data_IF_118787504542
#
_entry.id   IF_118787504542
#
_cell.length_a   1.000
_cell.length_b   1.000
_cell.length_c   1.000
_cell.angle_alpha   90.00
_cell.angle_beta   90.00
_cell.angle_gamma   90.00
#
_symmetry.space_group_name_H-M   'P 1'
#
loop_
_entity.id
_entity.type
_entity.pdbx_description
1 polymer ?
#
# COMPACT_ATOMS: atom_id res chain seq x y z
N UNK A 1 -4.45 16.76 -16.56
CA UNK A 1 -4.98 17.24 -15.37
C UNK A 1 -4.09 18.18 -14.86
N UNK A 2 -4.47 18.86 -13.69
CA UNK A 2 -3.32 19.93 -12.57
C UNK A 2 -2.25 21.01 -13.60
N UNK A 3 -2.39 21.05 -14.71
CA UNK A 3 -1.19 21.51 -15.21
C UNK A 3 -1.19 23.23 -14.59
N UNK A 4 -1.82 23.76 -14.27
CA UNK A 4 -1.86 25.04 -13.59
C UNK A 4 -1.39 25.23 -12.19
N UNK A 5 -1.65 23.83 -11.65
CA UNK A 5 -1.08 23.82 -10.24
C UNK A 5 0.25 23.03 -9.91
N UNK A 6 0.87 22.19 -11.30
CA UNK A 6 1.94 21.44 -11.55
C UNK A 6 2.83 21.85 -10.57
N UNK A 7 3.96 23.25 -10.68
CA UNK A 7 4.87 23.71 -10.37
C UNK A 7 5.01 24.04 -9.06
N UNK A 8 3.24 24.42 -8.43
CA UNK A 8 3.18 25.13 -6.92
C UNK A 8 2.74 23.20 -6.11
N UNK A 9 2.17 22.57 -6.71
CA UNK A 9 2.53 20.81 -5.92
C UNK A 9 3.55 20.70 -5.75
N UNK A 10 4.55 20.68 -6.71
CA UNK A 10 5.88 20.05 -6.49
C UNK A 10 6.95 20.84 -5.50
N UNK A 11 6.73 22.38 -5.62
CA UNK A 11 7.02 23.35 -4.46
C UNK A 11 6.62 23.07 -3.17
N UNK A 12 5.55 22.69 -2.98
CA UNK A 12 4.79 22.25 -1.35
C UNK A 12 5.22 20.69 -1.16
N UNK A 13 5.36 20.48 -1.66
CA UNK A 13 6.40 19.04 -1.13
C UNK A 13 7.64 19.28 -0.97
N UNK A 14 8.47 19.75 -2.04
CA UNK A 14 9.71 20.18 -1.84
C UNK A 14 10.27 20.81 -0.66
N UNK A 15 8.90 21.98 -0.25
CA UNK A 15 8.75 22.66 0.82
C UNK A 15 8.24 21.75 2.38
N UNK A 16 7.46 20.70 2.14
CA UNK A 16 6.88 19.91 3.15
C UNK A 16 8.39 19.05 3.49
N UNK A 17 9.31 18.25 2.64
CA UNK A 17 10.02 17.91 3.24
C UNK A 17 11.47 18.86 4.06
N UNK A 18 11.61 20.08 3.50
CA UNK A 18 12.36 20.82 4.50
C UNK A 18 11.82 21.36 5.71
N UNK A 19 10.63 21.43 6.01
CA UNK A 19 10.79 22.64 7.04
C UNK A 19 9.26 21.37 8.13
N UNK A 20 10.33 20.44 8.69
CA UNK A 20 9.85 19.18 9.46
C UNK A 20 9.05 19.43 11.02
N UNK A 21 9.37 20.90 11.20
CA UNK A 21 7.86 21.31 11.92
C UNK A 21 6.02 20.83 11.82
N UNK A 22 6.17 19.80 12.94
CA UNK A 22 5.12 18.70 12.76
C UNK A 22 3.65 19.49 11.89
N UNK A 23 3.26 20.66 12.38
CA UNK A 23 1.86 20.59 12.22
C UNK A 23 2.23 21.42 10.51
N UNK A 24 3.27 22.09 9.96
CA UNK A 24 3.13 23.22 8.93
C UNK A 24 3.55 22.05 7.86
N UNK A 25 4.48 21.10 8.12
CA UNK A 25 4.86 19.93 7.38
C UNK A 25 3.93 19.17 6.79
N UNK A 26 2.84 19.05 7.42
CA UNK A 26 1.97 17.81 7.59
C UNK A 26 0.53 18.93 6.16
N UNK A 27 0.24 20.31 7.13
CA UNK A 27 -0.39 21.02 6.28
C UNK A 27 -0.07 20.95 4.97
N UNK A 28 1.29 21.39 4.50
CA UNK A 28 1.76 21.42 3.69
C UNK A 28 1.95 20.46 2.48
N UNK A 29 1.98 18.51 2.99
CA UNK A 29 1.65 18.08 2.28
C UNK A 29 0.51 17.53 2.18
N UNK A 30 -0.54 17.39 2.92
CA UNK A 30 -1.82 17.32 2.65
C UNK A 30 -2.91 18.25 1.74
N UNK A 31 -2.21 19.64 1.89
CA UNK A 31 -2.49 20.82 0.91
C UNK A 31 -2.26 20.34 -0.57
N UNK A 32 -0.90 19.84 -0.75
CA UNK A 32 -0.36 20.05 -1.78
C UNK A 32 -0.56 18.42 -2.69
N UNK A 33 -0.92 17.49 -1.88
CA UNK A 33 -1.23 16.04 -2.75
C UNK A 33 -2.49 16.05 -3.65
N UNK A 34 -2.47 15.47 -4.43
CA UNK A 34 -3.54 14.65 -5.02
C UNK A 34 -3.75 13.86 -6.03
N UNK A 35 -4.45 12.88 -6.03
CA UNK A 35 -4.18 11.55 -7.18
C UNK A 35 -3.64 11.92 -8.63
N UNK A 36 -2.33 11.13 -8.77
CA UNK A 36 -2.27 11.04 -10.12
C UNK A 36 -2.68 10.40 -11.45
N UNK A 37 -3.21 9.34 -10.88
CA UNK A 37 -4.67 8.44 -11.78
C UNK A 37 -6.13 8.74 -11.07
N UNK A 38 -6.66 8.41 -11.92
CA UNK A 38 -8.29 8.42 -11.99
C UNK A 38 -8.67 7.11 -11.86
N UNK A 39 -9.33 6.44 -10.74
CA UNK A 39 -10.04 5.34 -10.85
C UNK A 39 -11.25 5.22 -10.22
N UNK A 40 -12.27 5.03 -11.81
CA UNK A 40 -13.61 5.13 -11.71
C UNK A 40 -14.06 4.11 -10.92
N UNK A 41 -13.85 2.64 -10.88
CA UNK A 41 -14.02 1.90 -9.56
C UNK A 41 -13.49 1.53 -8.45
N UNK A 42 -13.06 2.90 -7.50
CA UNK A 42 -13.17 2.86 -6.36
C UNK A 42 -13.67 2.30 -5.18
N UNK A 43 -12.70 1.61 -4.56
CA UNK A 43 -13.78 0.60 -3.77
C UNK A 43 -12.73 0.91 -2.35
N UNK A 44 -13.63 1.01 -1.40
CA UNK A 44 -12.95 0.71 0.14
C UNK A 44 -13.17 -0.56 0.60
N UNK A 45 -12.35 -0.97 0.71
CA UNK A 45 -12.40 -2.60 1.26
C UNK A 45 -11.60 -2.81 2.63
N UNK A 46 -12.15 -3.48 3.76
CA UNK A 46 -12.22 -4.08 4.87
C UNK A 46 -13.20 -3.08 6.09
N UNK A 47 -12.50 -2.38 7.20
CA UNK A 47 -13.19 -2.45 8.52
C UNK A 47 -13.46 -1.11 7.82
N UNK A 48 -14.68 -0.14 8.75
CA UNK A 48 -15.20 0.92 8.13
C UNK A 48 -14.38 1.97 8.81
N UNK A 49 -13.65 1.75 10.05
CA UNK A 49 -12.82 2.53 10.76
C UNK A 49 -11.35 2.65 10.01
N UNK A 50 -10.56 2.17 11.18
CA UNK A 50 -8.89 2.15 11.35
C UNK A 50 -8.99 0.43 10.07
N UNK A 51 -7.87 0.78 9.59
CA UNK A 51 -7.28 -0.57 8.92
C UNK A 51 -8.03 -1.00 7.25
N UNK A 52 -8.89 -0.55 6.84
CA UNK A 52 -9.79 -0.69 5.19
C UNK A 52 -8.96 0.42 4.46
N UNK A 53 -9.09 -0.73 3.19
CA UNK A 53 -8.03 0.37 2.20
C UNK A 53 -8.77 0.49 0.82
N UNK A 54 -8.41 1.64 0.21
CA UNK A 54 -9.16 2.18 -0.82
C UNK A 54 -8.25 1.11 -2.20
N UNK A 55 -9.36 0.44 -2.95
CA UNK A 55 -8.50 -0.53 -4.03
C UNK A 55 -8.85 -0.07 -5.69
N UNK A 56 -8.21 0.25 -6.27
CA UNK A 56 -9.06 0.86 -7.64
C UNK A 56 -9.31 -1.05 -8.31
N UNK A 57 -10.58 -0.95 -8.90
CA UNK A 57 -11.13 -1.59 -9.70
C UNK A 57 -11.02 -2.99 -9.46
N UNK A 58 -11.35 -4.09 -8.22
CA UNK A 58 -10.84 -5.14 -7.63
C UNK A 58 -11.83 -5.96 -8.80
N UNK A 59 -12.68 -5.59 -9.10
CA UNK A 59 -13.06 -6.87 -9.93
C UNK A 59 -12.36 -7.64 -11.13
N UNK A 60 -11.03 -6.41 -11.73
CA UNK A 60 -10.44 -6.51 -12.70
C UNK A 60 -9.75 -7.30 -12.68
N UNK A 61 -8.88 -7.50 -11.26
CA UNK A 61 -8.03 -8.74 -10.72
C UNK A 61 -7.72 -10.06 -11.64
N UNK A 62 -6.80 -10.37 -12.12
CA UNK A 62 -6.88 -11.88 -12.81
C UNK A 62 -7.18 -13.04 -12.24
N UNK A 63 -7.35 -13.55 -12.89
CA UNK A 63 -7.38 -15.38 -12.15
C UNK A 63 -6.15 -15.78 -11.28
N UNK A 64 -6.24 -16.72 -10.39
CA UNK A 64 -4.61 -16.67 -9.68
C UNK A 64 -3.89 -16.04 -9.72
N UNK A 65 -4.45 -14.51 -9.14
CA UNK A 65 -3.41 -14.05 -8.63
C UNK A 65 -3.10 -14.10 -7.20
N UNK A 66 -2.19 -13.31 -6.74
CA UNK A 66 -1.47 -13.21 -5.28
C UNK A 66 -1.97 -11.74 -4.53
N UNK A 67 -1.93 -11.77 -3.43
CA UNK A 67 -2.51 -10.79 -2.35
C UNK A 67 -1.66 -10.86 -1.26
N UNK A 68 -0.71 -9.97 -0.66
CA UNK A 68 -0.05 -9.91 0.01
C UNK A 68 -0.58 -9.05 0.96
N UNK A 69 -0.97 -9.60 2.56
CA UNK A 69 -1.10 -8.61 3.48
C UNK A 69 -0.27 -8.39 4.45
N UNK A 70 0.35 -7.28 5.23
CA UNK A 70 1.27 -7.51 6.02
C UNK A 70 0.59 -6.05 6.91
N UNK A 71 0.80 -6.80 8.07
CA UNK A 71 0.08 -6.01 9.55
C UNK A 71 -1.22 -5.99 9.79
N UNK A 72 -1.68 -7.49 9.46
CA UNK A 72 -3.23 -7.78 10.02
C UNK A 72 -3.88 -7.25 11.49
N UNK A 73 -3.20 -7.65 12.35
CA UNK A 73 -3.38 -6.83 13.70
C UNK A 73 -4.45 -7.57 14.42
N UNK A 74 -5.32 -8.80 13.93
CA UNK A 74 -5.79 -9.41 14.63
C UNK A 74 -7.41 -8.81 13.87
N UNK A 75 -7.05 -8.30 12.58
CA UNK A 75 -8.37 -7.96 11.94
C UNK A 75 -8.24 -8.16 10.68
N UNK A 76 -8.89 -9.58 9.76
CA UNK A 76 -8.88 -9.81 8.63
C UNK A 76 -10.08 -9.56 7.93
N UNK A 77 -10.68 -8.36 8.46
CA UNK A 77 -12.06 -7.98 7.42
C UNK A 77 -11.56 -7.87 5.92
N UNK A 78 -10.47 -7.28 5.42
CA UNK A 78 -9.96 -6.62 4.09
C UNK A 78 -10.03 -8.12 3.32
N UNK A 79 -9.18 -8.82 4.11
CA UNK A 79 -9.08 -10.21 3.47
C UNK A 79 -10.40 -10.87 3.23
N UNK A 80 -10.71 -11.03 3.90
CA UNK A 80 -12.22 -11.65 3.95
C UNK A 80 -13.57 -11.01 2.95
N UNK A 81 -13.00 -10.00 2.93
CA UNK A 81 -13.84 -9.25 1.64
C UNK A 81 -13.05 -8.69 0.42
N UNK A 82 -12.23 -8.95 0.74
CA UNK A 82 -11.42 -9.42 -0.68
C UNK A 82 -12.07 -10.66 -1.36
N UNK A 83 -11.88 -11.58 -0.64
CA UNK A 83 -12.28 -12.73 -1.10
C UNK A 83 -13.79 -12.72 -1.52
N UNK A 84 -14.49 -12.26 -0.95
CA UNK A 84 -15.64 -12.17 -1.13
C UNK A 84 -15.61 -11.62 -2.62
N UNK A 85 -15.06 -10.44 -2.91
CA UNK A 85 -15.36 -9.19 -3.93
C UNK A 85 -14.94 -10.44 -5.51
N UNK A 86 -13.71 -11.16 -4.87
CA UNK A 86 -13.00 -11.92 -6.38
C UNK A 86 -13.46 -12.91 -6.26
N UNK A 87 -14.23 -13.59 -5.34
CA UNK A 87 -14.91 -15.12 -5.73
C UNK A 87 -13.93 -16.07 -5.49
N UNK A 88 -12.83 -15.73 -4.54
CA UNK A 88 -11.70 -16.48 -4.02
C UNK A 88 -10.60 -17.10 -5.18
N UNK A 89 -10.64 -16.18 -6.33
CA UNK A 89 -9.94 -16.54 -7.87
C UNK A 89 -8.41 -15.90 -7.10
N UNK A 90 -8.39 -15.20 -5.87
CA UNK A 90 -6.74 -14.94 -5.41
C UNK A 90 -6.58 -15.85 -4.47
N UNK A 91 -4.82 -15.45 -4.67
CA UNK A 91 -4.39 -16.67 -2.74
C UNK A 91 -4.03 -15.52 -2.06
N UNK A 92 -4.66 -15.22 -0.67
CA UNK A 92 -4.39 -14.14 0.32
C UNK A 92 -3.16 -14.74 0.93
N UNK A 93 -1.97 -14.18 1.71
CA UNK A 93 -1.19 -14.41 2.19
C UNK A 93 -0.71 -13.34 3.31
N UNK A 94 -1.13 -13.73 3.94
CA UNK A 94 -1.43 -12.71 5.38
C UNK A 94 -0.27 -12.61 6.19
N UNK A 95 -0.01 -11.63 7.20
CA UNK A 95 1.57 -11.47 8.15
C UNK A 95 1.14 -10.75 9.10
N UNK A 96 1.42 -11.33 10.15
CA UNK A 96 1.60 -10.51 11.63
C UNK A 96 2.85 -10.83 12.31
N UNK A 97 3.15 -10.33 13.47
CA UNK A 97 3.81 -10.60 14.66
C UNK A 97 3.19 -10.84 15.36
N UNK A 98 2.00 -10.47 16.26
CA UNK A 98 1.19 -11.05 16.88
C UNK A 98 0.38 -12.30 16.53
N UNK A 99 -0.01 -12.38 17.62
CA UNK A 99 -0.84 -14.12 17.51
C UNK A 99 -2.22 -13.56 17.06
N UNK A 100 -2.67 -14.29 15.89
CA UNK A 100 -3.91 -13.93 15.07
C UNK A 100 -5.04 -14.05 16.06
N UNK A 101 -5.22 -15.15 16.71
CA UNK A 101 -6.28 -15.28 17.83
C UNK A 101 -7.51 -16.67 16.71
N UNK A 102 -8.83 -16.18 17.26
CA UNK A 102 -9.60 -17.40 17.04
C UNK A 102 -9.90 -16.63 15.20
N UNK A 103 -9.99 -14.92 15.23
CA UNK A 103 -10.63 -14.33 14.32
C UNK A 103 -10.07 -14.91 12.46
N UNK A 104 -8.95 -15.46 11.92
CA UNK A 104 -8.45 -15.83 11.38
C UNK A 104 -9.01 -17.56 11.12
N UNK A 105 -9.49 -18.09 11.91
CA UNK A 105 -10.18 -19.36 11.51
C UNK A 105 -11.20 -19.92 10.37
N UNK A 106 -10.37 -20.43 9.86
CA UNK A 106 -11.43 -20.73 8.38
C UNK A 106 -10.86 -20.10 7.33
N UNK A 107 -10.02 -19.40 7.59
CA UNK A 107 -9.78 -18.47 6.32
C UNK A 107 -9.29 -19.18 5.28
N UNK A 108 -8.54 -20.46 5.78
CA UNK A 108 -7.65 -21.41 4.30
C UNK A 108 -9.20 -21.54 3.08
N UNK A 109 -10.52 -21.82 4.05
CA UNK A 109 -11.71 -22.28 3.75
C UNK A 109 -11.82 -21.69 2.21
N UNK A 110 -11.51 -20.30 2.28
CA UNK A 110 -11.48 -19.32 1.23
C UNK A 110 -10.59 -18.48 0.87
N UNK A 111 -9.33 -19.32 0.75
CA UNK A 111 -8.31 -19.24 -0.11
C UNK A 111 -7.39 -18.11 0.52
N UNK A 112 -7.47 -17.66 1.87
CA UNK A 112 -6.56 -17.06 2.54
C UNK A 112 -5.74 -17.75 3.95
N UNK A 113 -4.54 -17.52 3.82
CA UNK A 113 -3.42 -18.06 4.73
C UNK A 113 -3.07 -17.00 5.47
N UNK A 114 -2.47 -17.38 6.89
CA UNK A 114 -1.92 -16.56 7.94
C UNK A 114 -0.82 -17.29 8.24
N UNK A 115 0.43 -16.00 8.40
CA UNK A 115 1.35 -16.90 8.74
C UNK A 115 2.22 -15.45 9.78
N UNK A 116 2.24 -16.30 10.74
CA UNK A 116 3.03 -15.56 12.48
C UNK A 116 4.33 -15.44 12.09
N UNK A 117 4.46 -13.78 11.57
CA UNK A 117 5.89 -13.72 11.28
C UNK A 117 6.15 -11.73 11.39
N UNK A 118 7.57 -11.35 11.94
CA UNK A 118 7.80 -9.97 11.81
C UNK A 118 8.68 -10.17 10.51
N UNK A 119 7.71 -9.25 9.53
CA UNK A 119 8.34 -8.82 8.27
C UNK A 119 9.28 -7.55 8.06
N UNK A 120 10.57 -7.98 7.09
CA UNK A 120 12.06 -7.32 7.22
C UNK A 120 12.43 -7.52 6.04
N UNK A 121 13.17 -6.52 5.93
CA UNK A 121 14.16 -6.60 4.35
C UNK A 121 14.95 -8.23 4.04
N UNK A 122 14.88 -9.05 5.09
CA UNK A 122 15.93 -10.38 5.32
C UNK A 122 15.22 -11.16 5.75
N UNK A 123 15.12 -12.30 5.78
CA UNK A 123 15.09 -13.63 6.46
C UNK A 123 15.91 -14.07 7.71
N UNK A 124 15.24 -14.10 8.47
CA UNK A 124 15.68 -14.82 9.97
C UNK A 124 14.89 -15.88 10.38
N UNK A 125 14.71 -16.91 9.80
CA UNK A 125 13.72 -17.85 10.20
C UNK A 125 13.36 -18.02 11.65
N UNK A 126 14.60 -18.32 12.51
CA UNK A 126 14.67 -18.44 14.20
C UNK A 126 14.03 -17.55 14.49
N UNK A 127 14.17 -16.38 14.59
CA UNK A 127 12.93 -15.22 15.04
C UNK A 127 12.11 -15.08 14.73
N UNK A 128 11.53 -15.86 13.54
CA UNK A 128 9.81 -15.89 12.99
C UNK A 128 10.18 -14.29 12.29
N UNK A 129 11.59 -13.98 11.30
CA UNK A 129 11.15 -12.63 10.78
C UNK A 129 11.32 -13.42 9.39
N UNK A 130 10.74 -12.91 8.15
CA UNK A 130 10.23 -13.17 6.87
C UNK A 130 10.74 -11.96 6.14
N UNK A 131 10.59 -12.02 5.18
CA UNK A 131 10.85 -11.16 3.74
C UNK A 131 9.89 -11.39 2.83
N UNK A 132 9.80 -10.10 2.28
CA UNK A 132 8.78 -10.61 0.77
C UNK A 132 9.07 -11.29 0.09
N UNK A 133 10.28 -11.26 -0.80
CA UNK A 133 10.96 -12.17 -1.58
C UNK A 133 11.24 -12.97 -1.12
N UNK A 134 11.48 -13.45 -0.20
CA UNK A 134 11.80 -15.18 0.76
C UNK A 134 10.22 -16.01 0.73
N UNK A 135 9.08 -15.07 0.99
CA UNK A 135 7.76 -15.76 1.19
C UNK A 135 7.33 -15.99 -0.41
N UNK A 136 7.80 -15.72 -1.40
CA UNK A 136 7.28 -14.94 -2.85
C UNK A 136 8.08 -16.44 -3.47
N UNK A 137 9.29 -16.69 -3.39
CA UNK A 137 10.04 -17.65 -3.74
C UNK A 137 9.66 -18.84 -2.90
N UNK A 138 9.56 -18.89 -1.65
CA UNK A 138 8.71 -20.26 -0.95
C UNK A 138 7.14 -20.44 -2.01
N UNK A 139 6.47 -19.93 -2.18
CA UNK A 139 5.04 -20.01 -2.39
C UNK A 139 4.76 -20.04 -3.84
N UNK A 140 6.15 -19.38 -4.64
CA UNK A 140 5.99 -20.00 -6.17
C UNK A 140 4.96 -18.63 -6.74
N UNK A 141 5.17 -17.60 -6.05
CA UNK A 141 4.63 -15.78 -6.18
C UNK A 141 5.81 -15.76 -7.52
N UNK A 142 5.27 -14.99 -8.32
CA UNK A 142 6.26 -14.37 -9.62
C UNK A 142 5.81 -12.78 -9.58
N UNK A 143 4.38 -12.49 -9.16
CA UNK A 143 3.88 -11.03 -9.01
C UNK A 143 2.86 -11.04 -7.87
N UNK A 144 2.73 -9.98 -7.40
CA UNK A 144 2.28 -9.15 -6.55
C UNK A 144 0.80 -8.45 -7.00
N UNK A 145 -0.52 -8.91 -6.97
CA UNK A 145 -1.39 -8.19 -7.30
C UNK A 145 -1.75 -7.25 -6.58
N UNK A 146 -2.03 -7.25 -5.70
CA UNK A 146 -2.47 -6.28 -4.42
C UNK A 146 -1.60 -6.27 -2.87
N UNK A 147 -0.41 -5.33 -2.29
CA UNK A 147 0.05 -4.85 -1.62
C UNK A 147 -0.28 -4.62 -0.21
N UNK A 148 -0.96 -5.07 0.69
CA UNK A 148 -1.40 -4.11 1.63
C UNK A 148 -0.22 -4.43 2.72
N UNK A 149 0.02 -3.28 3.49
CA UNK A 149 1.21 -2.86 4.43
C UNK A 149 0.98 -2.07 5.23
N UNK A 150 1.27 -2.79 6.34
CA UNK A 150 0.71 -1.38 7.52
C UNK A 150 1.60 -2.72 8.72
N UNK A 151 2.78 -1.51 8.70
CA UNK A 151 3.94 -2.16 9.81
C UNK A 151 4.78 -1.22 10.31
N UNK A 152 3.74 -0.54 11.15
CA UNK A 152 4.41 0.69 11.95
C UNK A 152 5.96 0.80 11.89
N UNK A 153 5.91 1.35 11.10
CA UNK A 153 7.51 2.27 10.82
C UNK A 153 8.49 1.31 10.11
N UNK A 154 8.23 -0.11 9.96
CA UNK A 154 8.73 -0.78 9.05
C UNK A 154 9.02 0.11 7.16
N UNK A 155 7.59 0.08 6.93
CA UNK A 155 7.72 0.35 5.82
C UNK A 155 8.38 1.28 4.95
N UNK A 156 9.44 1.98 5.47
CA UNK A 156 10.29 3.20 5.44
C UNK A 156 11.80 2.43 4.84
N UNK A 157 12.13 0.96 5.34
CA UNK A 157 12.91 -0.04 4.72
C UNK A 157 12.59 -0.97 3.88
N UNK A 158 11.48 -1.44 4.19
CA UNK A 158 11.06 -2.62 3.62
C UNK A 158 10.25 -2.11 1.99
N UNK A 159 9.66 -0.84 1.74
CA UNK A 159 9.23 -0.40 0.83
C UNK A 159 9.90 -0.05 -0.27
N UNK A 160 11.34 0.30 -0.20
CA UNK A 160 12.44 0.64 -1.37
C UNK A 160 13.01 -0.60 -1.83
N UNK A 161 13.65 -1.41 -1.22
CA UNK A 161 14.27 -2.34 -1.79
C UNK A 161 13.08 -3.39 -2.20
N UNK A 162 11.84 -3.38 -1.94
CA UNK A 162 10.87 -4.44 -2.09
C UNK A 162 10.18 -3.74 -4.27
N UNK A 163 10.23 -2.61 -4.10
CA UNK A 163 9.95 -2.07 -5.26
C UNK A 163 10.85 -2.01 -6.70
N UNK A 164 11.70 -2.37 -5.71
CA UNK A 164 13.53 -2.35 -6.61
C UNK A 164 13.12 -3.82 -7.29
N UNK A 165 12.96 -4.62 -6.77
CA UNK A 165 12.84 -5.97 -7.06
C UNK A 165 11.74 -6.96 -7.47
N UNK A 166 10.45 -5.97 -6.97
CA UNK A 166 9.54 -7.23 -7.06
C UNK A 166 8.24 -6.50 -8.16
N UNK A 167 7.63 -7.24 -8.93
CA UNK A 167 6.63 -6.82 -9.46
C UNK A 167 5.36 -6.40 -8.76
N UNK A 168 4.59 -5.30 -8.74
CA UNK A 168 3.27 -5.37 -7.71
C UNK A 168 2.75 -4.33 -8.11
N UNK A 169 1.45 -4.69 -8.50
CA UNK A 169 0.96 -3.88 -9.66
C UNK A 169 0.07 -2.47 -8.88
N UNK A 170 -0.79 -2.95 -7.11
CA UNK A 170 -1.41 -1.80 -6.55
C UNK A 170 -0.26 -2.10 -5.40
N UNK A 171 -0.32 -0.85 -4.45
CA UNK A 171 0.44 -0.77 -3.01
C UNK A 171 -1.06 0.06 -2.03
N UNK A 172 -1.20 -0.82 -1.15
CA UNK A 172 -2.17 0.06 0.07
C UNK A 172 -1.56 0.41 1.32
N UNK A 173 -1.12 1.43 1.32
CA UNK A 173 -0.14 1.20 2.80
C UNK A 173 -0.50 2.53 3.38
N UNK A 174 -0.51 2.17 4.83
CA UNK A 174 -0.19 2.93 5.91
C UNK A 174 1.31 3.49 5.92
N UNK A 175 1.69 4.97 6.45
CA UNK A 175 2.87 5.52 6.23
C UNK A 175 2.52 6.06 7.43
N UNK A 176 3.75 5.45 8.66
CA UNK A 176 4.23 5.97 10.23
C UNK A 176 5.08 6.55 9.84
N UNK A 177 4.73 8.20 9.83
CA UNK A 177 6.18 8.82 9.10
C UNK A 177 5.38 10.27 9.41
N UNK A 178 6.79 11.19 9.59
CA UNK A 178 7.04 12.37 9.53
C UNK A 178 7.00 13.09 8.14
N UNK A 179 6.50 14.06 7.68
CA UNK A 179 6.47 15.10 6.21
C UNK A 179 7.48 14.69 5.50
N UNK A 180 8.76 15.29 6.19
CA UNK A 180 9.70 14.83 5.37
C UNK A 180 10.25 13.19 4.78
N UNK A 181 9.67 12.16 5.65
CA UNK A 181 9.89 10.55 5.39
C UNK A 181 8.79 10.51 4.76
N UNK A 182 7.70 10.71 4.69
CA UNK A 182 6.48 10.56 3.78
C UNK A 182 6.83 10.95 2.47
N UNK A 183 7.14 12.59 1.98
CA UNK A 183 7.31 13.38 0.86
C UNK A 183 8.79 12.34 0.38
N UNK A 184 9.76 11.60 1.30
CA UNK A 184 10.99 11.25 0.41
C UNK A 184 10.28 9.89 -0.43
N UNK A 185 9.84 9.02 0.43
CA UNK A 185 8.85 7.59 0.16
C UNK A 185 8.37 7.75 -0.95
N UNK A 186 7.37 8.46 -0.91
CA UNK A 186 6.42 8.51 -1.67
C UNK A 186 7.12 9.15 -3.33
N UNK A 187 8.34 9.66 -3.25
CA UNK A 187 8.95 10.28 -4.59
C UNK A 187 10.04 9.11 -4.78
N UNK A 188 10.24 8.23 -3.61
CA UNK A 188 10.83 6.79 -4.81
C UNK A 188 10.03 5.71 -5.21
N UNK A 189 8.59 5.86 -4.77
CA UNK A 189 7.55 5.29 -5.31
C UNK A 189 7.52 5.47 -6.27
N UNK A 190 7.06 6.86 -6.87
CA UNK A 190 6.89 7.62 -7.97
C UNK A 190 8.48 7.46 -9.01
N UNK A 191 9.37 7.17 -8.79
CA UNK A 191 10.47 7.76 -9.57
C UNK A 191 10.53 5.60 -10.20
N UNK A 192 9.81 4.69 -9.32
CA UNK A 192 9.84 3.61 -9.93
C UNK A 192 8.14 3.38 -10.01
N UNK A 193 7.51 4.22 -10.61
CA UNK A 193 6.42 3.79 -11.46
C UNK A 193 4.96 3.86 -10.67
N UNK A 194 5.48 3.90 -9.26
CA UNK A 194 3.74 3.79 -8.87
C UNK A 194 3.39 5.20 -8.80
N UNK A 195 2.27 5.18 -8.69
CA UNK A 195 0.85 6.79 -9.01
C UNK A 195 0.09 6.54 -8.46
N UNK A 196 -0.40 7.76 -7.50
CA UNK A 196 -1.07 7.54 -6.39
C UNK A 196 -2.58 7.71 -7.02
N UNK A 197 -3.63 6.52 -6.68
CA UNK A 197 -4.34 6.94 -6.79
C UNK A 197 -6.08 7.18 -5.81
N UNK A 198 -5.69 7.41 -4.30
CA UNK A 198 -5.99 7.58 -3.15
C UNK A 198 -5.02 7.74 -2.49
N UNK A 199 -5.83 8.64 -1.25
CA UNK A 199 -4.88 8.95 0.01
C UNK A 199 -6.11 9.45 1.11
N UNK A 200 -5.85 8.86 2.24
CA UNK A 200 -6.68 8.86 3.78
C UNK A 200 -5.95 9.61 4.92
N UNK A 201 -6.10 10.99 4.79
CA UNK A 201 -5.71 11.37 5.96
C UNK A 201 -6.16 10.92 7.32
N UNK A 202 -5.39 10.67 8.21
CA UNK A 202 -6.25 10.23 9.47
C UNK A 202 -6.35 11.38 10.14
N UNK A 203 -7.57 11.40 10.92
CA UNK A 203 -8.22 12.69 11.33
C UNK A 203 -7.52 12.76 12.83
N UNK A 204 -6.77 11.55 13.66
CA UNK A 204 -6.62 12.05 15.04
C UNK A 204 -5.27 11.51 15.24
N UNK A 205 -4.43 11.32 14.04
CA UNK A 205 -2.88 10.99 13.99
C UNK A 205 -2.64 11.46 12.66
N UNK A 206 -2.37 12.89 12.26
CA UNK A 206 -1.93 12.83 10.92
C UNK A 206 -0.01 12.37 9.95
N UNK A 207 0.57 11.62 11.27
CA UNK A 207 1.68 10.85 11.45
C UNK A 207 1.28 9.50 11.11
N UNK A 208 -0.31 8.84 10.75
CA UNK A 208 -0.56 7.39 10.24
C UNK A 208 -1.38 7.98 9.09
N UNK A 209 -0.82 8.16 7.79
CA UNK A 209 -1.89 8.49 6.89
C UNK A 209 -1.79 7.12 5.81
N UNK A 210 -2.93 6.78 5.01
CA UNK A 210 -3.21 5.91 4.06
C UNK A 210 -3.27 6.54 2.97
N UNK A 211 -2.61 5.66 2.06
CA UNK A 211 -1.92 5.88 0.38
C UNK A 211 -2.50 4.58 0.07
N UNK A 212 -2.62 4.72 -1.73
CA UNK A 212 -2.75 3.70 -2.26
C UNK A 212 -2.52 3.95 -3.76
N UNK A 213 -1.49 3.31 -4.32
CA UNK A 213 -0.65 3.26 -5.30
C UNK A 213 -1.40 2.45 -6.44
N UNK A 214 -0.90 2.77 -7.94
CA UNK A 214 -1.02 1.48 -8.97
C UNK A 214 0.52 1.80 -9.58
N UNK A 215 0.80 0.85 -10.02
CA UNK A 215 2.16 0.72 -11.28
C UNK A 215 1.93 1.05 -12.55
N UNK A 216 2.15 2.10 -13.77
CA UNK A 216 1.94 2.67 -14.80
C UNK A 216 1.52 1.45 -15.28
N UNK A 217 1.77 0.04 -15.40
CA UNK A 217 1.88 -1.13 -16.55
C UNK A 217 0.63 -1.72 -15.60
N UNK A 218 -0.34 -1.34 -14.66
CA UNK A 218 -1.17 -1.98 -14.54
C UNK A 218 -2.71 -0.56 -14.83
N UNK A 219 -1.89 0.43 -15.18
CA UNK A 219 -2.92 1.42 -14.91
C UNK A 219 -4.30 0.89 -16.19
N UNK A 220 -4.18 0.75 -17.30
CA UNK A 220 -4.99 -0.13 -18.31
C UNK A 220 -5.69 -1.42 -18.02
N UNK A 221 -4.94 -1.95 -16.99
CA UNK A 221 -5.85 -3.39 -16.56
C UNK A 221 -6.87 -3.40 -15.96
N UNK A 222 -6.70 -2.02 -14.95
CA UNK A 222 -7.98 -1.54 -14.04
C UNK A 222 -8.55 -1.01 -14.11
N UNK A 223 -8.09 -0.58 -15.75
CA UNK A 223 -9.32 0.76 -16.33
C UNK A 223 -9.29 1.87 -16.17
N UNK A 224 -8.60 2.22 -15.24
CA UNK A 224 -7.99 3.53 -14.80
C UNK A 224 -7.09 4.44 -15.59
N UNK A 225 -7.47 5.83 -15.41
CA UNK A 225 -6.87 6.96 -16.59
C UNK A 225 -5.32 7.90 -15.55
N UNK A 226 -4.36 8.23 -16.43
CA UNK A 226 -3.63 8.73 -15.69
C UNK A 226 -4.06 10.51 -15.88
N UNK A 227 -3.74 10.97 -14.58
CA UNK A 227 -4.15 12.58 -14.84
C UNK A 227 -2.55 13.22 -14.86
N UNK A 228 -2.28 13.90 -13.87
CA UNK A 228 -0.67 13.93 -14.50
C UNK A 228 0.11 13.73 -13.60
N UNK A 229 1.68 13.48 -13.57
CA UNK A 229 2.90 13.14 -12.46
C UNK A 229 3.18 14.54 -11.99
N UNK A 230 3.79 14.43 -10.74
CA UNK A 230 4.58 15.41 -10.10
C UNK A 230 5.34 14.82 -9.25
N UNK A 231 5.16 13.51 -8.66
CA UNK A 231 5.55 13.08 -7.58
C UNK A 231 7.52 12.74 -7.59
N UNK A 232 7.69 12.35 -9.01
CA UNK A 232 9.04 11.87 -9.35
C UNK A 232 9.73 13.35 -9.58
N UNK A 233 9.17 14.58 -9.63
CA UNK A 233 9.68 16.25 -10.08
C UNK A 233 10.11 16.74 -8.00
N UNK A 234 9.80 15.73 -7.39
CA UNK A 234 9.89 16.05 -6.26
C UNK A 234 10.85 15.93 -5.20
#
# INVERSE_FOLDING_TARGET
>A
MYKIQHDKRVNLMKYAARVAGEQRGYAKLYNGIVPEVFCPSLVRIGNVDDGGKWVCNPMAMPSGCAIMSLGVAGDPSFEKEMQLLTKQKCSVQSYDKRDPGPVIEGMEKINAFFTKALISVRDDPENNIRSIQGEMKRLNIDRIEILKIDIEGSEFSVIPELISVVDICQILIEIHGKPKKVVELISEMARKGYRIFSYEINGAWHHLSEYSFIHESCIEQYEATPLDYYWHLV
#
